data_IF_651819177673
#
_entry.id   IF_651819177673
#
_cell.length_a   1.000
_cell.length_b   1.000
_cell.length_c   1.000
_cell.angle_alpha   90.00
_cell.angle_beta   90.00
_cell.angle_gamma   90.00
#
_symmetry.space_group_name_H-M   'P 1'
#
loop_
_entity.id
_entity.type
_entity.pdbx_description
1 polymer ?
#
# COMPACT_ATOMS: atom_id res chain seq x y z
N UNK A 1 -17.41 2.65 -14.90
CA UNK A 1 -16.42 3.40 -13.94
C UNK A 1 -16.91 4.88 -14.33
N UNK A 2 -17.00 5.55 -14.99
CA UNK A 2 -17.54 7.08 -15.20
C UNK A 2 -18.71 7.64 -14.38
N UNK A 3 -19.55 6.89 -14.71
CA UNK A 3 -20.96 7.22 -14.39
C UNK A 3 -20.72 6.59 -12.42
N UNK A 4 -20.12 5.99 -11.66
CA UNK A 4 -19.61 6.08 -10.54
C UNK A 4 -18.99 6.50 -9.91
N UNK A 5 -17.78 7.31 -10.94
CA UNK A 5 -16.88 8.25 -10.52
C UNK A 5 -17.39 9.98 -10.30
N UNK A 6 -18.69 10.22 -11.48
CA UNK A 6 -19.83 11.00 -11.43
C UNK A 6 -20.30 11.12 -10.00
N UNK A 7 -21.59 10.00 -9.92
CA UNK A 7 -22.49 9.79 -8.47
C UNK A 7 -21.37 9.95 -7.28
N UNK A 8 -20.36 9.05 -7.09
CA UNK A 8 -18.99 9.70 -6.22
C UNK A 8 -19.27 10.89 -5.87
N UNK A 9 -18.43 11.48 -7.15
CA UNK A 9 -18.11 13.24 -6.54
C UNK A 9 -18.98 13.89 -6.33
N UNK A 10 -20.20 13.53 -6.71
CA UNK A 10 -21.80 14.75 -6.38
C UNK A 10 -22.21 14.00 -5.26
N UNK A 11 -22.33 12.97 -4.38
CA UNK A 11 -22.72 12.95 -3.60
C UNK A 11 -21.83 13.09 -2.12
N UNK A 12 -20.20 12.57 -2.40
CA UNK A 12 -19.23 13.52 -1.63
C UNK A 12 -19.94 14.84 -1.46
N UNK A 13 -19.59 15.66 -2.51
CA UNK A 13 -20.11 16.98 -2.32
C UNK A 13 -21.05 17.49 -1.48
N UNK A 14 -22.42 16.91 -2.14
CA UNK A 14 -23.72 17.33 -1.41
C UNK A 14 -23.24 16.40 0.11
N UNK A 15 -22.59 15.18 0.37
CA UNK A 15 -22.74 15.10 2.06
C UNK A 15 -21.86 15.89 2.64
N UNK A 16 -20.60 16.18 2.38
CA UNK A 16 -19.35 17.07 3.04
C UNK A 16 -19.73 18.71 2.61
N UNK A 17 -20.24 19.17 1.74
CA UNK A 17 -20.33 20.48 1.24
C UNK A 17 -21.70 21.28 1.68
N UNK A 18 -22.79 20.92 1.24
CA UNK A 18 -24.27 21.58 0.89
C UNK A 18 -25.20 20.66 1.62
N UNK A 19 -25.37 19.87 2.66
CA UNK A 19 -25.93 19.12 3.41
C UNK A 19 -25.75 19.17 5.19
N UNK A 20 -26.53 19.79 5.56
CA UNK A 20 -26.34 19.81 7.51
C UNK A 20 -26.20 18.48 8.05
N UNK A 21 -25.52 18.10 9.16
CA UNK A 21 -25.04 16.71 9.28
C UNK A 21 -26.30 16.47 10.80
N UNK A 22 -26.86 17.61 11.61
CA UNK A 22 -27.73 17.43 12.62
C UNK A 22 -28.47 19.02 12.46
N UNK A 23 -29.56 18.45 13.14
CA UNK A 23 -30.58 19.75 13.08
C UNK A 23 -31.10 19.32 14.45
N UNK A 24 -30.72 20.41 15.34
CA UNK A 24 -31.55 20.79 16.59
C UNK A 24 -32.90 21.94 16.57
N UNK A 25 -34.09 21.18 16.81
CA UNK A 25 -35.24 22.30 17.29
C UNK A 25 -35.49 22.21 18.34
N UNK A 26 -35.81 23.51 19.06
CA UNK A 26 -35.82 24.09 20.45
C UNK A 26 -37.63 23.47 20.28
N UNK A 27 -38.39 22.83 21.09
CA UNK A 27 -39.81 22.53 21.44
C UNK A 27 -40.60 24.07 21.85
N UNK A 28 -41.16 24.68 20.49
CA UNK A 28 -41.56 25.58 21.14
C UNK A 28 -41.18 26.85 20.86
N UNK A 29 -40.07 27.36 20.64
CA UNK A 29 -39.50 28.00 19.53
C UNK A 29 -39.38 27.55 18.15
N UNK A 30 -39.50 28.48 17.24
CA UNK A 30 -39.29 28.46 16.05
C UNK A 30 -37.40 28.30 15.49
N UNK A 31 -36.63 28.44 16.37
CA UNK A 31 -35.45 28.38 16.25
C UNK A 31 -34.40 27.29 16.01
N UNK A 32 -34.40 27.23 14.63
CA UNK A 32 -33.65 26.19 13.94
C UNK A 32 -31.79 26.32 14.45
N UNK A 33 -31.17 25.26 14.74
CA UNK A 33 -30.01 25.11 14.93
C UNK A 33 -29.18 24.04 14.17
N UNK A 34 -28.65 24.27 12.74
CA UNK A 34 -28.49 23.08 11.51
C UNK A 34 -26.42 23.57 12.29
N UNK A 35 -25.90 21.73 11.79
CA UNK A 35 -24.51 22.01 12.24
C UNK A 35 -24.27 21.50 10.76
N UNK A 36 -23.32 21.82 10.27
CA UNK A 36 -22.77 21.00 9.16
C UNK A 36 -21.09 20.28 9.09
N UNK A 37 -20.22 20.20 8.41
CA UNK A 37 -19.14 19.79 9.03
C UNK A 37 -18.28 20.92 9.42
N UNK A 38 -18.28 22.46 9.04
CA UNK A 38 -17.51 23.32 8.63
C UNK A 38 -18.11 24.64 9.93
N UNK A 39 -18.84 24.38 9.86
CA UNK A 39 -19.90 25.83 10.52
C UNK A 39 -21.21 25.82 11.24
N UNK A 40 -21.52 26.04 12.02
CA UNK A 40 -22.75 26.30 12.89
C UNK A 40 -24.22 27.20 12.37
N UNK A 41 -24.94 27.14 11.34
CA UNK A 41 -25.85 27.60 11.56
C UNK A 41 -26.92 27.74 12.52
N UNK A 42 -27.34 28.86 13.05
CA UNK A 42 -28.63 29.10 13.81
C UNK A 42 -29.63 30.59 13.40
N UNK A 43 -30.52 30.28 13.66
CA UNK A 43 -31.69 31.15 12.81
C UNK A 43 -32.73 31.48 14.17
N UNK A 44 -32.88 32.37 14.35
CA UNK A 44 -33.28 33.12 15.25
C UNK A 44 -34.22 34.47 14.83
N UNK A 45 -35.69 34.44 14.65
CA UNK A 45 -36.62 35.59 14.32
C UNK A 45 -36.32 36.17 12.98
N UNK A 46 -35.96 34.81 11.95
CA UNK A 46 -35.22 35.49 11.01
C UNK A 46 -34.09 36.04 10.69
N UNK A 47 -33.17 36.00 11.80
CA UNK A 47 -31.56 36.52 11.48
C UNK A 47 -30.67 35.09 11.65
N UNK A 48 -30.38 34.82 10.65
CA UNK A 48 -29.50 33.50 10.87
C UNK A 48 -27.81 34.04 10.95
N UNK A 49 -27.36 33.69 11.66
CA UNK A 49 -25.80 33.45 11.95
C UNK A 49 -25.20 32.40 11.54
N UNK A 50 -23.83 32.47 11.11
CA UNK A 50 -23.19 31.58 10.66
C UNK A 50 -21.71 31.50 11.69
N UNK A 51 -21.24 30.52 12.25
CA UNK A 51 -19.91 30.88 13.54
C UNK A 51 -19.48 29.31 12.90
N UNK A 52 -17.85 29.54 12.57
CA UNK A 52 -16.83 28.45 12.39
C UNK A 52 -16.83 27.48 13.48
N UNK A 53 -17.03 25.80 12.99
CA UNK A 53 -16.97 25.03 14.18
C UNK A 53 -15.93 24.81 14.88
N UNK A 54 -14.65 25.60 14.29
CA UNK A 54 -13.56 25.33 14.80
C UNK A 54 -13.40 26.25 16.24
N UNK A 55 -14.36 26.79 16.81
CA UNK A 55 -14.47 27.82 17.81
C UNK A 55 -15.17 26.75 19.32
N UNK A 56 -15.44 25.67 18.64
CA UNK A 56 -16.20 24.96 19.63
C UNK A 56 -15.23 24.01 20.50
N UNK A 57 -15.23 24.09 21.30
CA UNK A 57 -14.55 22.82 21.85
C UNK A 57 -14.47 21.48 21.86
N UNK A 58 -14.06 20.53 21.80
CA UNK A 58 -14.24 18.94 21.89
C UNK A 58 -13.77 18.21 20.80
N UNK A 59 -14.11 16.78 20.71
CA UNK A 59 -13.31 15.99 19.66
C UNK A 59 -14.32 15.89 18.02
N UNK A 60 -15.82 16.54 18.71
CA UNK A 60 -16.31 16.68 17.25
C UNK A 60 -16.11 17.49 15.98
N UNK A 61 -15.80 18.78 16.21
CA UNK A 61 -14.97 19.80 15.15
C UNK A 61 -13.64 19.32 14.98
N UNK A 62 -12.33 18.37 15.76
CA UNK A 62 -11.76 18.13 15.20
C UNK A 62 -11.97 16.96 13.88
N UNK A 63 -12.42 16.03 14.28
CA UNK A 63 -13.15 14.62 13.56
C UNK A 63 -14.07 15.27 12.13
N UNK A 64 -14.70 15.99 12.40
CA UNK A 64 -15.67 16.46 11.36
C UNK A 64 -14.23 16.97 10.29
N UNK A 65 -13.54 18.56 10.59
CA UNK A 65 -12.40 18.51 9.84
C UNK A 65 -11.44 17.82 9.26
N UNK A 66 -11.09 16.52 10.29
CA UNK A 66 -10.37 15.44 9.50
C UNK A 66 -11.88 15.09 8.01
N UNK A 67 -13.03 14.51 8.90
CA UNK A 67 -13.82 13.34 8.14
C UNK A 67 -14.09 14.36 6.64
N UNK A 68 -13.90 15.82 6.74
CA UNK A 68 -14.36 16.32 5.57
C UNK A 68 -12.99 16.67 4.64
N UNK A 69 -11.91 17.15 5.41
CA UNK A 69 -10.74 16.88 4.08
C UNK A 69 -10.12 15.52 3.92
N UNK A 70 -10.74 14.49 4.36
CA UNK A 70 -10.10 13.20 3.97
C UNK A 70 -11.04 12.76 2.71
N UNK A 71 -11.95 13.22 3.23
CA UNK A 71 -13.94 12.81 1.69
C UNK A 71 -13.17 13.76 0.83
N UNK A 72 -12.98 14.90 1.14
CA UNK A 72 -12.46 15.60 -0.13
C UNK A 72 -10.92 15.33 -1.27
N UNK A 73 -9.97 15.07 -0.23
CA UNK A 73 -8.63 14.37 -0.74
C UNK A 73 -9.29 13.24 -1.51
N UNK A 74 -9.88 12.21 -0.97
CA UNK A 74 -10.19 11.06 -1.72
C UNK A 74 -11.30 11.54 -3.50
N UNK A 75 -12.01 12.44 -2.90
CA UNK A 75 -12.98 13.07 -3.95
C UNK A 75 -11.87 13.92 -5.12
N UNK A 76 -10.73 14.41 -5.15
CA UNK A 76 -10.00 14.67 -5.59
C UNK A 76 -9.24 13.24 -6.60
N UNK A 77 -8.78 12.26 -5.57
CA UNK A 77 -7.86 11.04 -6.51
C UNK A 77 -9.49 10.48 -7.02
N UNK A 78 -9.96 10.08 -6.68
CA UNK A 78 -11.27 9.62 -7.86
C UNK A 78 -11.08 10.13 -9.24
N UNK A 79 -11.54 11.69 -9.29
CA UNK A 79 -11.44 12.65 -10.15
C UNK A 79 -10.41 12.22 -10.84
N UNK A 80 -9.04 12.53 -10.33
CA UNK A 80 -7.70 12.17 -10.96
C UNK A 80 -7.45 10.79 -11.82
N UNK A 81 -8.21 9.51 -11.06
CA UNK A 81 -8.23 8.65 -11.67
C UNK A 81 -8.68 8.23 -12.77
N UNK A 82 -10.55 8.58 -12.52
CA UNK A 82 -11.26 8.57 -13.92
C UNK A 82 -11.10 9.46 -15.15
N UNK A 83 -9.88 10.67 -15.19
CA UNK A 83 -9.76 11.45 -15.91
C UNK A 83 -8.19 10.82 -16.59
N UNK A 84 -7.54 10.05 -15.67
CA UNK A 84 -6.85 9.52 -15.88
C UNK A 84 -6.77 8.31 -16.62
N UNK A 85 -7.47 7.33 -16.79
CA UNK A 85 -8.36 6.80 -17.14
C UNK A 85 -8.77 6.64 -18.63
N UNK A 86 -10.25 8.13 -19.02
CA UNK A 86 -10.27 8.58 -20.21
C UNK A 86 -9.13 9.16 -20.42
N UNK A 87 -8.15 9.85 -20.30
CA UNK A 87 -6.85 10.54 -20.83
C UNK A 87 -5.78 9.57 -21.93
N UNK A 88 -5.36 8.81 -20.65
CA UNK A 88 -4.66 7.71 -21.34
C UNK A 88 -4.94 6.30 -21.03
N UNK A 89 -5.81 5.62 -21.27
CA UNK A 89 -6.28 4.76 -21.00
C UNK A 89 -5.87 4.00 -20.73
N UNK A 90 -4.93 4.17 -19.01
CA UNK A 90 -4.76 3.68 -17.82
C UNK A 90 -4.75 3.52 -17.05
N UNK A 91 -4.65 3.21 -15.57
CA UNK A 91 -4.61 3.51 -14.54
C UNK A 91 -3.25 3.73 -13.54
N UNK A 92 -2.93 4.72 -12.84
CA UNK A 92 -1.83 4.43 -12.17
C UNK A 92 -1.99 3.53 -11.04
N UNK A 93 -1.28 2.44 -10.95
CA UNK A 93 -1.48 1.40 -9.81
C UNK A 93 -0.78 2.29 -8.32
N UNK A 94 -0.04 2.06 -8.36
CA UNK A 94 0.65 3.28 -6.65
C UNK A 94 -0.75 4.36 -6.17
N UNK A 95 -1.49 4.69 -7.34
CA UNK A 95 -2.79 5.88 -6.95
C UNK A 95 -3.76 5.31 -6.58
N UNK A 96 -4.02 3.62 -7.15
CA UNK A 96 -5.29 2.89 -6.90
C UNK A 96 -4.81 2.45 -5.28
N UNK A 97 -3.84 1.92 -5.20
CA UNK A 97 -3.02 1.22 -3.64
C UNK A 97 -3.43 2.62 -2.85
N UNK A 98 -3.37 3.46 -3.05
CA UNK A 98 -3.17 5.25 -1.97
C UNK A 98 -4.76 5.27 -1.98
N UNK A 99 -5.72 5.24 -2.94
CA UNK A 99 -7.05 5.69 -2.97
C UNK A 99 -7.92 4.32 -2.11
N UNK A 100 -7.52 3.13 -1.85
CA UNK A 100 -8.04 1.80 -1.38
C UNK A 100 -7.87 2.44 -0.01
N UNK A 101 -6.48 2.98 0.86
CA UNK A 101 -6.31 2.84 2.41
C UNK A 101 -7.08 4.31 2.20
N UNK A 102 -7.02 5.65 1.52
CA UNK A 102 -7.39 6.92 1.95
C UNK A 102 -9.21 6.79 2.15
N UNK A 103 -9.76 5.59 1.11
CA UNK A 103 -11.07 5.38 1.23
C UNK A 103 -11.88 4.79 2.24
N UNK A 104 -10.88 3.70 2.86
CA UNK A 104 -11.27 2.90 4.35
C UNK A 104 -10.94 3.97 5.31
N UNK A 105 -9.89 4.81 5.11
CA UNK A 105 -9.58 5.87 6.18
C UNK A 105 -11.15 6.76 6.53
N UNK A 106 -11.41 7.40 5.15
CA UNK A 106 -12.92 8.20 5.30
C UNK A 106 -13.98 7.84 5.19
N UNK A 107 -14.03 6.36 5.19
CA UNK A 107 -15.15 5.50 5.39
C UNK A 107 -15.43 5.98 7.08
N UNK A 108 -14.00 4.93 7.75
CA UNK A 108 -14.35 4.88 9.05
C UNK A 108 -14.46 5.98 9.77
N UNK A 109 -13.71 7.33 9.24
CA UNK A 109 -13.66 8.73 10.13
C UNK A 109 -15.17 8.77 9.53
N UNK A 110 -15.73 8.84 8.71
CA UNK A 110 -17.26 9.41 8.41
C UNK A 110 -18.10 9.05 9.43
N UNK A 111 -18.03 7.32 9.45
CA UNK A 111 -19.19 6.68 10.74
C UNK A 111 -18.80 7.35 11.95
N UNK A 112 -17.24 7.01 12.58
CA UNK A 112 -17.42 7.98 13.51
C UNK A 112 -17.36 9.38 14.00
N UNK A 113 -17.77 10.03 13.26
CA UNK A 113 -17.61 11.62 13.11
C UNK A 113 -19.55 11.65 13.47
N UNK A 114 -20.47 10.38 12.33
CA UNK A 114 -21.68 10.60 12.31
C UNK A 114 -22.26 9.68 13.59
N UNK A 115 -21.80 8.65 13.96
CA UNK A 115 -22.48 7.59 14.91
C UNK A 115 -21.51 7.41 16.55
N UNK A 116 -20.74 7.70 16.63
CA UNK A 116 -19.72 7.38 17.54
C UNK A 116 -19.29 9.11 18.53
N UNK A 117 -18.89 9.83 17.96
CA UNK A 117 -19.20 11.23 18.39
C UNK A 117 -19.99 12.58 17.90
N UNK A 118 -20.77 12.66 18.62
CA UNK A 118 -21.92 14.06 17.91
C UNK A 118 -21.33 15.18 18.99
N UNK A 119 -21.97 16.00 18.00
CA UNK A 119 -21.64 17.02 18.89
C UNK A 119 -22.04 17.61 20.73
N UNK A 120 -20.67 17.71 20.99
CA UNK A 120 -20.78 17.62 22.44
C UNK A 120 -21.26 18.92 23.64
N UNK A 121 -22.11 18.48 24.21
CA UNK A 121 -22.74 19.98 24.42
C UNK A 121 -22.08 20.51 25.77
N UNK A 122 -20.73 20.90 25.79
CA UNK A 122 -19.93 21.58 26.33
C UNK A 122 -19.82 22.90 27.23
N UNK A 123 -20.38 23.77 26.17
CA UNK A 123 -20.63 24.93 26.99
C UNK A 123 -22.12 25.04 27.57
N UNK A 124 -21.87 25.93 28.66
CA UNK A 124 -22.67 25.68 30.25
C UNK A 124 -24.17 26.42 29.61
N UNK A 125 -24.36 27.01 28.48
CA UNK A 125 -25.31 27.34 27.18
C UNK A 125 -26.35 26.36 26.90
N UNK A 126 -25.59 25.10 26.46
CA UNK A 126 -25.90 24.05 25.55
C UNK A 126 -26.46 23.14 27.05
N UNK A 127 -26.00 23.13 28.13
CA UNK A 127 -25.82 22.01 29.36
C UNK A 127 -27.33 22.87 30.47
N UNK A 128 -27.91 23.83 30.23
CA UNK A 128 -28.86 24.11 30.79
C UNK A 128 -30.18 23.84 29.31
N UNK A 129 -29.81 24.29 28.16
CA UNK A 129 -30.78 23.63 26.79
C UNK A 129 -31.29 21.99 27.04
N UNK A 130 -29.97 21.48 27.65
CA UNK A 130 -30.65 19.64 28.01
C UNK A 130 -30.83 19.87 28.70
N UNK A 131 -31.53 20.75 29.70
CA UNK A 131 -32.91 20.33 30.34
C UNK A 131 -34.14 20.74 29.76
N UNK A 132 -34.35 21.21 28.79
CA UNK A 132 -35.12 21.40 27.65
C UNK A 132 -34.69 20.43 26.62
N UNK A 133 -36.95 19.68 26.17
CA UNK A 133 -35.77 18.49 25.33
C UNK A 133 -35.79 18.63 24.37
N UNK A 134 -34.51 18.72 24.13
CA UNK A 134 -33.52 19.25 22.53
C UNK A 134 -33.46 17.67 22.18
N UNK A 135 -34.70 17.65 20.97
CA UNK A 135 -34.48 16.64 19.92
C UNK A 135 -33.23 17.03 19.14
N UNK A 136 -31.85 15.98 19.05
CA UNK A 136 -30.88 15.81 17.90
C UNK A 136 -31.48 15.16 17.32
N UNK A 137 -31.62 16.03 16.10
CA UNK A 137 -31.61 14.88 14.50
C UNK A 137 -30.59 15.04 13.95
N UNK A 138 -30.25 13.38 13.72
CA UNK A 138 -29.55 12.94 12.64
C UNK A 138 -29.92 13.57 11.13
N UNK A 139 -29.53 13.87 10.25
CA UNK A 139 -30.06 14.02 8.87
C UNK A 139 -29.69 12.89 7.65
N UNK A 140 -29.59 12.63 6.34
CA UNK A 140 -29.12 12.24 5.76
C UNK A 140 -28.02 12.48 4.78
N UNK A 141 -27.20 13.63 5.08
CA UNK A 141 -26.21 14.33 4.90
C UNK A 141 -24.86 12.55 5.53
N UNK A 142 -24.59 12.34 6.70
CA UNK A 142 -23.43 11.57 6.73
C UNK A 142 -23.65 10.22 5.71
N UNK A 143 -25.54 9.66 5.68
CA UNK A 143 -25.58 8.51 5.04
C UNK A 143 -24.99 8.82 3.33
N UNK A 144 -25.64 9.71 2.93
CA UNK A 144 -25.24 10.32 1.54
C UNK A 144 -23.66 10.38 1.22
N UNK A 145 -22.56 10.74 2.24
CA UNK A 145 -21.39 11.53 2.44
C UNK A 145 -20.72 9.48 2.00
N UNK A 146 -20.96 8.59 2.88
CA UNK A 146 -20.41 7.04 2.98
C UNK A 146 -20.92 6.66 2.04
N UNK A 147 -22.37 6.45 1.21
CA UNK A 147 -22.74 5.86 -0.03
C UNK A 147 -21.68 6.89 -1.37
N UNK A 148 -21.32 7.79 -1.52
CA UNK A 148 -20.41 8.51 -2.01
C UNK A 148 -19.06 8.11 -2.12
N UNK A 149 -18.69 8.15 -1.15
CA UNK A 149 -17.23 7.16 -0.59
C UNK A 149 -16.92 5.51 -0.75
N UNK A 150 -17.95 5.02 -0.87
CA UNK A 150 -18.28 3.01 -1.28
C UNK A 150 -18.50 3.30 -2.44
N UNK A 151 -19.11 4.47 -3.42
CA UNK A 151 -19.23 4.71 -4.52
C UNK A 151 -17.57 4.71 -5.44
N UNK A 152 -17.02 5.51 -4.75
CA UNK A 152 -15.54 6.29 -5.17
C UNK A 152 -14.48 4.97 -5.44
N UNK A 153 -14.84 4.56 -4.21
CA UNK A 153 -13.88 2.80 -3.67
C UNK A 153 -14.40 2.13 -5.01
N UNK A 154 -15.45 1.71 -5.14
CA UNK A 154 -16.20 1.03 -6.54
C UNK A 154 -15.53 1.60 -7.82
N UNK A 155 -15.53 3.16 -8.12
CA UNK A 155 -14.83 3.43 -9.04
C UNK A 155 -13.70 3.57 -9.34
N UNK A 156 -13.04 3.30 -8.38
CA UNK A 156 -11.36 2.98 -8.45
C UNK A 156 -11.34 1.63 -8.87
N UNK A 157 -11.83 1.02 -8.12
CA UNK A 157 -11.81 -0.82 -8.42
C UNK A 157 -12.09 -0.69 -9.92
N UNK A 158 -13.08 -0.53 -10.58
CA UNK A 158 -13.39 -0.59 -11.68
C UNK A 158 -12.33 0.24 -12.60
N UNK A 159 -11.53 1.19 -12.78
CA UNK A 159 -10.84 2.04 -12.94
C UNK A 159 -9.61 0.76 -13.54
N UNK A 160 -9.29 -0.35 -11.94
CA UNK A 160 -7.66 -1.16 -12.40
C UNK A 160 -8.11 -2.75 -12.83
N UNK A 161 -9.74 -2.71 -12.42
CA UNK A 161 -10.10 -4.03 -13.10
C UNK A 161 -9.94 -3.94 -14.79
N UNK A 162 -8.78 -4.96 -15.00
CA UNK A 162 -8.42 -5.17 -17.08
C UNK A 162 -9.63 -4.83 -17.52
N UNK A 163 -9.82 -4.37 -18.52
CA UNK A 163 -11.07 -4.46 -19.40
C UNK A 163 -11.35 -5.20 -19.69
N UNK A 164 -12.42 -5.82 -19.41
CA UNK A 164 -13.23 -7.63 -19.06
C UNK A 164 -13.48 -8.04 -20.35
N UNK A 165 -12.78 -6.93 -21.88
CA UNK A 165 -12.11 -7.26 -23.16
C UNK A 165 -11.48 -8.21 -23.13
N UNK A 166 -10.67 -8.85 -22.17
CA UNK A 166 -9.31 -9.85 -21.80
C UNK A 166 -10.17 -11.36 -21.40
N UNK A 167 -11.03 -11.60 -20.54
CA UNK A 167 -11.85 -12.33 -20.12
C UNK A 167 -12.33 -12.95 -21.52
N UNK A 168 -12.89 -11.71 -22.18
CA UNK A 168 -13.73 -12.09 -23.53
C UNK A 168 -13.09 -12.52 -24.42
N UNK A 169 -11.53 -12.40 -24.48
CA UNK A 169 -10.54 -13.38 -25.64
C UNK A 169 -11.32 -14.64 -24.97
N UNK A 170 -12.03 -15.63 -25.61
CA UNK A 170 -12.22 -16.57 -25.78
C UNK A 170 -10.75 -17.76 -25.35
N UNK A 171 -11.33 -18.32 -24.56
CA UNK A 171 -9.74 -19.12 -23.87
C UNK A 171 -10.05 -20.06 -24.98
N UNK A 172 -8.99 -19.81 -25.96
CA UNK A 172 -8.43 -20.71 -27.15
C UNK A 172 -7.54 -21.84 -26.74
N UNK A 173 -8.15 -23.24 -26.36
CA UNK A 173 -7.45 -23.83 -25.50
C UNK A 173 -6.27 -24.19 -26.80
N UNK A 174 -5.20 -23.94 -26.11
CA UNK A 174 -3.48 -24.21 -27.03
C UNK A 174 -4.07 -25.73 -27.32
N UNK A 175 -4.32 -26.22 -28.52
CA UNK A 175 -4.36 -27.32 -29.30
C UNK A 175 -2.98 -27.51 -29.57
N UNK A 176 -2.40 -28.64 -28.27
CA UNK A 176 -0.71 -28.92 -28.83
C UNK A 176 -1.07 -30.16 -29.91
N UNK A 177 -1.17 -29.60 -31.19
CA UNK A 177 -1.42 -30.55 -32.22
C UNK A 177 0.28 -31.89 -32.10
N UNK A 178 -0.34 -33.02 -31.53
CA UNK A 178 0.18 -34.09 -30.99
C UNK A 178 1.21 -34.51 -32.08
N UNK A 179 1.42 -34.56 -33.15
CA UNK A 179 2.28 -34.97 -34.41
C UNK A 179 3.42 -33.94 -34.60
N UNK A 180 3.37 -32.40 -34.09
CA UNK A 180 4.57 -31.79 -33.78
C UNK A 180 5.45 -32.27 -32.93
N UNK A 181 4.93 -33.08 -31.65
CA UNK A 181 5.59 -33.23 -30.50
C UNK A 181 6.16 -34.97 -31.30
N UNK A 182 5.70 -35.65 -32.00
CA UNK A 182 6.45 -36.66 -32.89
C UNK A 182 7.66 -36.44 -33.89
N UNK A 183 7.69 -35.34 -34.13
CA UNK A 183 8.84 -35.40 -35.37
C UNK A 183 10.05 -34.67 -35.25
N UNK A 184 9.79 -34.29 -33.97
CA UNK A 184 11.38 -33.11 -33.29
C UNK A 184 12.00 -34.00 -32.94
N UNK A 185 12.10 -35.45 -32.20
CA UNK A 185 12.96 -36.03 -31.31
C UNK A 185 14.19 -37.08 -32.08
N UNK A 186 14.41 -36.65 -33.55
CA UNK A 186 14.98 -37.54 -34.27
C UNK A 186 16.27 -37.36 -35.08
N UNK A 187 17.15 -35.83 -34.14
CA UNK A 187 18.23 -34.85 -34.30
C UNK A 187 19.07 -35.23 -33.26
N UNK A 188 20.22 -36.36 -33.28
CA UNK A 188 21.15 -35.97 -32.33
C UNK A 188 22.02 -34.86 -32.22
N UNK A 189 22.09 -33.87 -31.05
CA UNK A 189 23.11 -33.23 -31.24
C UNK A 189 24.41 -33.25 -31.78
N UNK A 190 24.39 -32.93 -33.32
CA UNK A 190 25.94 -33.01 -33.41
C UNK A 190 27.30 -31.83 -32.79
N UNK A 191 27.87 -33.06 -32.01
CA UNK A 191 28.93 -32.28 -31.25
C UNK A 191 29.94 -31.33 -32.58
N UNK A 192 30.26 -30.16 -32.26
CA UNK A 192 31.12 -29.58 -33.45
C UNK A 192 32.61 -29.88 -31.87
N UNK A 193 33.77 -30.18 -32.96
CA UNK A 193 35.03 -30.64 -32.65
C UNK A 193 35.37 -28.88 -31.27
N UNK A 194 36.02 -29.67 -30.31
CA UNK A 194 36.78 -28.64 -30.07
C UNK A 194 37.92 -28.15 -30.42
N UNK A 195 37.93 -26.69 -30.89
CA UNK A 195 39.11 -25.64 -30.98
C UNK A 195 39.69 -25.09 -30.01
N UNK A 196 41.14 -25.90 -29.20
CA UNK A 196 41.80 -25.38 -28.41
C UNK A 196 42.40 -24.17 -28.76
N UNK A 197 41.61 -23.39 -27.87
CA UNK A 197 42.19 -21.57 -28.39
C UNK A 197 43.15 -21.61 -27.05
N UNK A 198 44.26 -21.16 -27.70
CA UNK A 198 45.55 -20.95 -26.60
C UNK A 198 45.36 -19.40 -25.72
N UNK A 199 45.48 -19.18 -25.19
CA UNK A 199 45.55 -18.28 -24.42
C UNK A 199 47.12 -17.65 -24.26
N UNK A 200 47.38 -16.66 -25.07
CA UNK A 200 48.28 -15.49 -25.26
C UNK A 200 47.83 -14.70 -24.34
N UNK A 201 48.87 -14.12 -23.01
CA UNK A 201 48.47 -13.01 -22.40
C UNK A 201 49.04 -11.78 -22.75
N UNK A 202 48.48 -10.26 -22.00
CA UNK A 202 49.51 -9.39 -21.78
C UNK A 202 49.70 -8.68 -22.30
N UNK A 203 48.92 -7.14 -22.76
CA UNK A 203 49.81 -6.06 -22.58
C UNK A 203 49.28 -4.77 -22.35
N UNK A 204 49.40 -3.85 -21.41
CA UNK A 204 48.86 -2.36 -21.04
C UNK A 204 49.46 -1.86 -22.25
N UNK A 205 48.70 -0.70 -22.39
CA UNK A 205 49.21 0.54 -22.68
C UNK A 205 48.16 1.76 -21.89
N UNK A 206 49.15 2.69 -21.87
CA UNK A 206 48.19 4.08 -21.20
C UNK A 206 48.88 4.51 -22.38
N UNK A 207 47.97 5.86 -22.77
CA UNK A 207 48.13 6.77 -23.54
C UNK A 207 46.99 7.41 -23.36
N UNK A 208 47.45 8.85 -22.51
CA UNK A 208 46.52 10.36 -22.40
C UNK A 208 46.24 11.16 -23.59
N UNK A 209 45.61 12.22 -23.33
CA UNK A 209 44.45 13.08 -23.71
C UNK A 209 44.43 13.84 -24.90
N UNK A 210 43.61 13.93 -25.85
CA UNK A 210 43.33 15.45 -26.90
C UNK A 210 41.98 15.80 -26.83
N UNK A 211 42.06 17.51 -26.88
CA UNK A 211 41.19 18.18 -26.98
C UNK A 211 40.57 18.28 -28.35
N UNK A 212 39.32 18.85 -28.27
CA UNK A 212 38.59 19.71 -29.20
C UNK A 212 37.50 20.24 -28.56
N UNK A 213 37.25 21.70 -28.18
CA UNK A 213 37.27 22.61 -28.89
C UNK A 213 35.66 22.95 -29.89
N UNK A 214 34.91 24.01 -29.37
CA UNK A 214 34.37 24.85 -28.89
C UNK A 214 33.00 25.06 -29.94
N UNK A 215 32.38 26.13 -29.99
CA UNK A 215 32.64 27.15 -28.55
C UNK A 215 30.71 27.83 -29.07
N UNK A 216 30.76 29.02 -27.54
CA UNK A 216 29.86 30.30 -28.19
C UNK A 216 28.43 30.36 -26.76
N UNK A 217 28.68 31.02 -25.41
CA UNK A 217 28.46 32.40 -24.98
C UNK A 217 26.69 32.49 -25.52
N UNK A 218 26.38 33.21 -24.23
CA UNK A 218 26.92 34.36 -23.27
C UNK A 218 25.77 34.13 -21.97
N UNK A 219 26.40 34.23 -20.90
CA UNK A 219 25.74 34.94 -19.96
C UNK A 219 26.18 37.03 -19.87
N UNK A 220 25.06 37.77 -19.34
CA UNK A 220 25.23 37.93 -17.90
C UNK A 220 24.34 38.45 -17.30
N UNK A 221 24.91 37.62 -16.06
CA UNK A 221 24.99 38.82 -14.60
C UNK A 221 23.33 40.20 -14.05
N UNK A 222 23.18 39.92 -12.71
CA UNK A 222 22.84 40.73 -11.84
C UNK A 222 21.44 41.71 -12.24
N UNK A 223 20.67 41.73 -11.10
CA UNK A 223 21.03 42.40 -9.87
C UNK A 223 20.03 42.12 -8.77
N UNK A 224 19.93 41.97 -7.70
CA UNK A 224 18.69 42.44 -6.71
C UNK A 224 18.34 43.95 -6.03
N UNK A 225 16.92 44.13 -5.83
CA UNK A 225 16.41 45.08 -6.30
C UNK A 225 14.86 44.76 -5.68
N UNK A 226 14.39 46.05 -4.76
CA UNK A 226 14.20 46.93 -3.70
C UNK A 226 12.91 47.09 -3.01
N UNK A 227 12.11 46.57 -1.55
CA UNK A 227 12.04 47.74 -0.54
C UNK A 227 10.95 48.90 -1.82
N UNK A 228 9.63 48.61 -1.58
CA UNK A 228 8.76 49.93 -1.94
C UNK A 228 7.82 49.55 -0.45
N UNK A 229 7.68 50.41 0.09
CA UNK A 229 7.35 50.71 1.69
C UNK A 229 6.34 52.19 1.16
N UNK A 230 5.28 52.07 1.36
CA UNK A 230 4.43 53.13 1.38
C UNK A 230 2.80 52.44 1.61
N UNK A 231 2.07 52.79 2.85
CA UNK A 231 2.36 53.46 4.02
C UNK A 231 0.88 54.74 3.47
N UNK A 232 -0.13 54.27 4.21
CA UNK A 232 -1.31 55.03 4.57
C UNK A 232 -1.92 54.86 5.76
N UNK A 233 -2.32 54.83 7.04
CA UNK A 233 -2.77 55.44 7.89
C UNK A 233 -3.83 55.49 8.80
N UNK A 234 -4.89 54.82 9.32
CA UNK A 234 -5.90 55.38 10.39
C UNK A 234 -6.23 54.28 11.36
N UNK A 235 -6.12 54.87 12.43
CA UNK A 235 -6.52 54.09 13.81
C UNK A 235 -7.94 54.77 14.28
N UNK A 236 -8.70 54.63 15.26
CA UNK A 236 -8.82 53.27 16.23
C UNK A 236 -10.09 53.19 16.62
N UNK A 237 -10.64 52.27 17.30
CA UNK A 237 -11.09 51.93 18.54
C UNK A 237 -11.52 50.96 19.38
N UNK A 238 -11.97 50.74 20.31
CA UNK A 238 -12.02 50.05 21.31
C UNK A 238 -11.18 48.75 21.57
N UNK A 239 -10.30 49.08 23.41
CA UNK A 239 -10.68 48.87 24.17
C UNK A 239 -10.93 47.32 25.08
N UNK A 240 -10.08 46.94 25.85
CA UNK A 240 -10.19 45.34 25.92
C UNK A 240 -9.38 46.06 28.22
N UNK A 241 -10.32 45.54 28.92
CA UNK A 241 -9.59 45.59 29.96
C UNK A 241 -8.99 44.35 30.55
N UNK A 242 -8.24 44.76 32.32
CA UNK A 242 -6.85 44.69 32.55
C UNK A 242 -6.95 43.19 33.20
N UNK A 243 -6.61 42.25 32.86
CA UNK A 243 -5.88 40.82 33.38
C UNK A 243 -5.02 41.17 34.85
N UNK A 244 -5.29 40.78 35.80
CA UNK A 244 -4.09 40.33 36.68
C UNK A 244 -3.32 39.52 36.52
N UNK A 245 -1.97 39.82 37.19
CA UNK A 245 -1.02 39.20 37.55
C UNK A 245 -1.40 38.92 39.03
N UNK A 246 -1.75 37.29 39.03
CA UNK A 246 -1.07 36.79 40.37
C UNK A 246 -0.44 35.74 40.51
N UNK A 247 0.98 35.35 40.79
CA UNK A 247 1.77 34.14 40.34
C UNK A 247 1.68 32.97 41.95
N UNK A 248 1.82 32.12 41.37
CA UNK A 248 2.72 31.29 42.92
C UNK A 248 3.34 30.11 42.46
N UNK A 249 4.59 30.11 42.11
CA UNK A 249 5.82 29.09 42.28
C UNK A 249 5.06 27.47 42.64
N UNK A 250 5.67 26.79 41.57
CA UNK A 250 5.90 25.35 42.07
C UNK A 250 6.93 24.63 41.31
N UNK A 251 7.59 24.72 41.76
CA UNK A 251 9.09 23.54 41.41
C UNK A 251 8.51 21.96 41.55
N UNK A 252 8.87 20.94 40.90
CA UNK A 252 9.22 19.75 41.67
C UNK A 252 10.31 19.79 40.58
N UNK A 253 11.30 17.89 40.81
CA UNK A 253 12.44 18.23 39.98
C UNK A 253 12.43 17.26 39.35
N UNK A 254 13.78 17.54 38.43
CA UNK A 254 14.17 16.18 37.46
C UNK A 254 14.87 15.19 37.86
N UNK A 255 14.17 13.76 37.15
CA UNK A 255 14.81 12.69 37.89
C UNK A 255 14.39 12.01 36.67
N UNK A 256 16.32 11.56 35.88
CA UNK A 256 16.29 10.78 34.73
C UNK A 256 15.67 9.26 34.07
N UNK A 257 15.87 8.84 33.47
CA UNK A 257 17.44 8.59 32.20
C UNK A 257 16.70 8.93 31.09
N UNK A 258 17.63 9.25 30.49
CA UNK A 258 17.98 9.10 29.00
C UNK A 258 18.34 7.28 28.66
N UNK A 259 17.66 6.76 27.94
CA UNK A 259 17.78 5.87 27.08
C UNK A 259 18.56 5.98 25.76
N UNK A 260 20.03 5.87 25.88
CA UNK A 260 20.77 5.64 24.75
C UNK A 260 20.65 4.20 24.42
N UNK A 261 20.22 4.79 22.73
CA UNK A 261 20.00 3.55 21.96
C UNK A 261 21.30 3.18 21.60
N UNK A 262 21.97 2.09 22.11
CA UNK A 262 23.12 1.83 21.82
C UNK A 262 23.01 0.61 20.33
N UNK A 263 23.41 1.47 19.76
CA UNK A 263 23.16 0.51 17.95
C UNK A 263 24.36 -0.25 17.69
N UNK A 264 24.05 -1.75 17.70
CA UNK A 264 24.75 -2.79 17.86
C UNK A 264 25.90 -2.72 16.52
N UNK A 265 27.07 -2.66 16.99
CA UNK A 265 28.25 -2.53 16.89
C UNK A 265 28.22 -3.68 15.02
N UNK A 266 29.44 -3.12 14.20
CA UNK A 266 29.72 -3.61 13.22
C UNK A 266 30.64 -4.70 13.41
N UNK A 267 30.28 -5.90 12.78
CA UNK A 267 30.74 -7.34 13.02
C UNK A 267 31.44 -7.43 12.40
N UNK A 268 32.49 -8.16 12.67
CA UNK A 268 33.68 -8.27 11.53
C UNK A 268 33.49 -8.80 10.23
N UNK A 269 34.28 -8.83 9.34
CA UNK A 269 34.39 -8.61 8.07
C UNK A 269 33.77 -9.79 7.43
N UNK A 270 33.32 -9.48 6.50
CA UNK A 270 32.16 -10.56 5.59
C UNK A 270 33.25 -11.30 5.10
N UNK A 271 33.17 -12.69 5.71
CA UNK A 271 33.97 -13.78 5.13
C UNK A 271 33.57 -13.95 3.50
N UNK A 272 34.43 -14.03 2.70
CA UNK A 272 34.23 -14.54 1.29
C UNK A 272 33.28 -15.41 0.93
N UNK A 273 31.86 -15.16 0.96
CA UNK A 273 30.46 -16.00 0.78
C UNK A 273 31.25 -17.25 -0.48
N UNK A 274 31.29 -18.61 -0.36
CA UNK A 274 31.09 -19.36 -1.17
C UNK A 274 30.17 -19.20 -2.61
N UNK A 275 30.89 -18.65 -3.31
CA UNK A 275 29.34 -18.41 -4.51
C UNK A 275 29.19 -19.91 -5.12
N UNK A 276 27.46 -20.11 -4.71
CA UNK A 276 27.32 -20.84 -5.48
C UNK A 276 27.53 -21.10 -6.79
N UNK A 277 27.52 -22.41 -7.03
CA UNK A 277 27.95 -23.09 -9.00
C UNK A 277 27.01 -21.72 -9.73
N UNK A 278 26.92 -22.35 -10.78
CA UNK A 278 26.20 -22.07 -11.76
C UNK A 278 24.83 -22.59 -11.38
N UNK A 279 24.07 -22.16 -11.51
CA UNK A 279 22.65 -22.60 -11.22
C UNK A 279 21.81 -23.22 -12.68
N UNK A 280 21.46 -24.41 -12.73
CA UNK A 280 20.70 -25.08 -13.90
C UNK A 280 19.98 -23.54 -14.47
N UNK A 281 19.27 -23.56 -15.73
CA UNK A 281 18.76 -22.51 -16.48
C UNK A 281 17.34 -22.84 -16.22
N UNK A 282 16.34 -21.91 -15.84
CA UNK A 282 14.89 -22.64 -15.81
C UNK A 282 14.37 -23.02 -17.38
N UNK A 283 14.12 -24.49 -17.11
CA UNK A 283 13.37 -24.79 -18.65
C UNK A 283 11.79 -23.78 -19.04
N UNK A 284 12.34 -23.40 -20.23
CA UNK A 284 12.00 -22.49 -21.09
C UNK A 284 10.24 -22.67 -21.29
N UNK A 285 9.95 -23.98 -21.09
CA UNK A 285 8.20 -24.73 -20.59
C UNK A 285 7.72 -24.49 -19.49
N UNK A 286 8.49 -24.36 -18.56
CA UNK A 286 7.92 -23.93 -17.15
C UNK A 286 8.12 -22.57 -16.72
N UNK A 287 8.87 -22.06 -17.86
CA UNK A 287 8.27 -20.50 -17.41
C UNK A 287 7.52 -19.34 -17.64
N UNK A 288 6.52 -19.27 -16.41
CA UNK A 288 5.58 -18.40 -16.17
C UNK A 288 4.58 -19.48 -15.84
N UNK A 289 4.50 -20.25 -15.93
CA UNK A 289 3.42 -21.41 -16.04
C UNK A 289 3.28 -21.71 -14.51
N UNK A 290 4.17 -22.01 -13.57
CA UNK A 290 4.31 -22.62 -12.11
C UNK A 290 3.89 -21.18 -11.55
N UNK A 291 2.93 -20.88 -10.78
CA UNK A 291 2.64 -19.88 -9.56
C UNK A 291 3.53 -20.00 -8.64
N UNK A 292 3.69 -19.01 -7.67
CA UNK A 292 4.68 -18.56 -6.66
C UNK A 292 5.95 -19.01 -7.03
N UNK A 293 6.34 -19.35 -7.71
CA UNK A 293 7.60 -19.73 -7.83
C UNK A 293 9.14 -18.51 -8.09
N UNK A 294 9.73 -18.80 -6.85
CA UNK A 294 10.70 -17.79 -6.61
C UNK A 294 11.89 -18.05 -7.63
N UNK A 295 12.28 -16.64 -8.53
CA UNK A 295 13.17 -16.97 -9.11
C UNK A 295 14.90 -16.76 -8.16
N UNK A 296 14.80 -15.63 -7.44
CA UNK A 296 15.55 -15.20 -6.53
C UNK A 296 15.07 -15.71 -4.86
N UNK A 297 15.57 -16.12 -4.02
CA UNK A 297 15.31 -15.92 -2.82
C UNK A 297 16.53 -16.04 -1.87
N UNK A 298 17.14 -14.81 -0.51
CA UNK A 298 17.67 -14.99 0.50
C UNK A 298 17.44 -14.72 1.88
N UNK A 299 17.60 -16.26 2.11
CA UNK A 299 17.76 -16.60 3.32
C UNK A 299 18.26 -16.01 4.30
N UNK A 300 17.12 -15.39 5.54
CA UNK A 300 17.77 -14.49 6.55
C UNK A 300 17.93 -15.02 7.99
N UNK A 301 18.15 -14.79 9.05
CA UNK A 301 17.94 -14.52 10.49
C UNK A 301 16.24 -14.38 10.60
N UNK A 302 15.66 -13.32 9.96
CA UNK A 302 13.98 -13.22 10.43
C UNK A 302 13.33 -13.64 8.93
N UNK A 303 13.83 -14.01 8.12
CA UNK A 303 12.67 -14.91 6.66
C UNK A 303 13.35 -14.94 5.65
N UNK A 304 12.22 -15.33 4.36
CA UNK A 304 13.01 -15.32 3.05
C UNK A 304 12.41 -14.42 2.34
N UNK A 305 13.26 -13.32 1.69
CA UNK A 305 13.14 -12.39 0.64
C UNK A 305 13.22 -12.71 -0.17
N UNK A 306 12.32 -12.57 -1.51
CA UNK A 306 12.49 -13.72 -2.51
C UNK A 306 11.49 -12.64 -3.50
N UNK A 307 12.27 -13.29 -5.15
CA UNK A 307 11.89 -12.65 -5.97
C UNK A 307 10.94 -13.31 -6.54
N UNK A 308 10.03 -13.36 -7.26
CA UNK A 308 9.30 -14.72 -7.61
C UNK A 308 8.89 -14.36 -9.48
N UNK A 309 8.73 -15.05 -9.98
CA UNK A 309 8.67 -15.56 -11.91
C UNK A 309 7.43 -13.88 -12.42
N UNK A 310 6.72 -13.85 -11.31
CA UNK A 310 5.70 -12.72 -11.64
C UNK A 310 6.24 -11.35 -11.68
N UNK A 311 7.64 -11.25 -11.29
CA UNK A 311 8.09 -10.31 -10.99
C UNK A 311 7.85 -9.15 -9.98
N UNK A 312 7.14 -9.82 -8.73
CA UNK A 312 6.75 -9.54 -7.12
C UNK A 312 8.31 -9.98 -6.70
N UNK A 313 8.14 -9.30 -5.30
CA UNK A 313 9.00 -9.13 -4.12
C UNK A 313 7.79 -9.95 -2.74
N UNK A 314 8.51 -11.10 -2.59
CA UNK A 314 7.64 -11.44 -0.86
C UNK A 314 8.66 -11.48 -0.46
N UNK A 315 8.60 -10.68 0.95
CA UNK A 315 9.03 -11.71 2.52
C UNK A 315 8.09 -11.90 3.10
N UNK A 316 8.86 -13.23 3.61
CA UNK A 316 8.15 -14.73 4.37
C UNK A 316 8.78 -14.64 5.65
N UNK A 317 8.10 -14.12 6.75
CA UNK A 317 8.92 -14.30 8.11
C UNK A 317 8.93 -15.61 8.36
N UNK A 318 9.70 -15.70 9.67
CA UNK A 318 9.50 -17.39 9.87
C UNK A 318 9.00 -17.33 10.53
N UNK A 319 8.34 -16.39 11.74
CA UNK A 319 6.96 -17.25 12.33
C UNK A 319 5.74 -16.85 11.50
N UNK A 320 5.82 -16.60 10.60
CA UNK A 320 4.48 -16.64 9.84
C UNK A 320 4.55 -17.79 8.80
N UNK A 321 5.62 -18.69 8.84
CA UNK A 321 5.47 -19.91 8.31
C UNK A 321 4.73 -20.88 9.06
N UNK A 322 3.88 -21.20 8.39
CA UNK A 322 2.30 -22.47 9.03
C UNK A 322 2.86 -23.77 8.43
N UNK A 323 3.67 -24.04 7.23
CA UNK A 323 3.45 -25.53 6.38
C UNK A 323 5.09 -24.98 5.88
N UNK A 324 5.22 -26.27 5.40
CA UNK A 324 6.16 -26.92 4.12
C UNK A 324 6.29 -27.87 3.44
N UNK A 325 5.36 -27.84 2.27
CA UNK A 325 5.17 -29.04 1.68
C UNK A 325 6.30 -29.35 0.48
N UNK A 326 6.91 -30.90 0.37
CA UNK A 326 7.67 -31.16 -0.61
C UNK A 326 6.68 -31.77 -1.67
N UNK A 327 7.13 -31.82 -2.90
CA UNK A 327 5.83 -32.39 -3.71
C UNK A 327 7.02 -32.60 -4.81
N UNK A 328 6.91 -33.04 -5.95
CA UNK A 328 7.34 -33.57 -7.26
C UNK A 328 6.64 -33.12 -8.44
N UNK A 329 7.37 -32.82 -9.21
CA UNK A 329 6.82 -32.31 -10.92
C UNK A 329 6.54 -33.72 -11.22
N UNK A 330 5.61 -33.50 -11.88
CA UNK A 330 5.35 -34.53 -12.93
C UNK A 330 6.19 -35.21 -14.14
N UNK A 331 6.14 -36.57 -14.25
CA UNK A 331 7.21 -37.27 -14.86
C UNK A 331 7.78 -36.48 -16.25
N UNK A 332 6.79 -35.56 -16.80
CA UNK A 332 7.27 -35.30 -17.99
C UNK A 332 8.38 -34.17 -17.81
N UNK A 333 8.67 -33.95 -16.57
CA UNK A 333 9.76 -32.73 -15.73
C UNK A 333 10.56 -33.40 -15.10
N UNK A 334 11.03 -34.58 -15.68
CA UNK A 334 12.59 -35.36 -15.07
C UNK A 334 11.69 -35.41 -13.48
N UNK A 335 10.56 -35.24 -12.95
CA UNK A 335 10.03 -35.67 -11.39
C UNK A 335 10.66 -34.93 -10.68
N UNK A 336 11.40 -34.00 -10.56
CA UNK A 336 12.06 -33.40 -9.60
C UNK A 336 11.31 -32.50 -8.79
N UNK A 337 11.97 -32.59 -7.25
CA UNK A 337 11.65 -32.50 -6.46
C UNK A 337 11.43 -30.81 -5.85
N UNK A 338 10.33 -30.06 -5.47
CA UNK A 338 10.38 -28.61 -4.83
C UNK A 338 9.70 -28.40 -3.76
N UNK A 339 9.88 -27.46 -3.31
CA UNK A 339 9.44 -26.84 -2.02
C UNK A 339 8.09 -25.46 -2.09
N UNK A 340 7.34 -25.78 -1.39
CA UNK A 340 6.17 -24.87 -1.13
C UNK A 340 6.16 -24.28 0.15
N UNK A 341 7.16 -23.51 0.15
CA UNK A 341 6.45 -22.64 2.01
C UNK A 341 5.06 -22.44 1.86
N UNK A 342 4.43 -22.05 3.00
CA UNK A 342 2.94 -21.79 3.26
C UNK A 342 2.87 -20.78 4.52
N UNK A 343 2.56 -19.60 4.31
CA UNK A 343 2.35 -18.33 5.35
C UNK A 343 1.13 -18.24 5.60
N UNK A 344 0.92 -17.60 6.75
CA UNK A 344 -0.33 -16.68 7.38
C UNK A 344 -0.98 -15.79 6.59
N UNK A 345 0.64 -14.92 5.99
CA UNK A 345 0.12 -14.04 5.07
C UNK A 345 -0.39 -14.10 3.52
N UNK A 346 -0.68 -15.24 3.74
CA UNK A 346 -1.51 -15.63 2.02
C UNK A 346 -0.06 -15.72 1.09
N UNK A 347 1.05 -15.65 1.39
CA UNK A 347 2.26 -15.44 0.87
C UNK A 347 2.55 -17.07 0.80
N UNK A 348 2.43 -18.18 -0.43
CA UNK A 348 2.73 -19.18 -0.76
C UNK A 348 4.15 -19.10 -1.69
N UNK A 349 5.07 -19.07 -1.17
CA UNK A 349 6.46 -19.41 -1.81
C UNK A 349 6.93 -20.95 -2.48
N UNK A 350 7.20 -20.89 -3.40
CA UNK A 350 7.61 -22.27 -3.99
C UNK A 350 9.37 -21.97 -4.67
N UNK A 351 10.34 -22.90 -3.84
CA UNK A 351 11.45 -22.96 -4.40
C UNK A 351 11.55 -24.51 -5.26
N UNK A 352 12.10 -24.42 -6.44
CA UNK A 352 12.45 -25.10 -7.90
C UNK A 352 13.72 -25.29 -7.43
N UNK A 353 14.01 -26.78 -8.33
CA UNK A 353 15.72 -26.56 -8.42
C UNK A 353 16.49 -25.52 -8.98
N UNK A 354 16.07 -24.97 -10.18
CA UNK A 354 16.29 -23.17 -10.37
C UNK A 354 16.43 -22.24 -9.78
N UNK A 355 15.42 -22.43 -8.65
CA UNK A 355 15.54 -21.10 -7.80
C UNK A 355 16.98 -20.70 -7.12
N UNK A 356 17.20 -19.53 -7.42
CA UNK A 356 18.55 -18.68 -6.79
C UNK A 356 18.62 -18.42 -5.17
N UNK A 357 19.23 -19.52 -4.51
CA UNK A 357 18.93 -19.67 -2.99
C UNK A 357 20.61 -18.45 -3.06
N UNK A 358 20.66 -17.98 -1.89
CA UNK A 358 21.41 -17.30 -1.05
C UNK A 358 21.30 -17.19 0.26
N UNK A 359 22.38 -16.24 0.71
CA UNK A 359 22.23 -15.78 2.28
C UNK A 359 22.99 -16.85 3.22
N UNK A 360 21.55 -17.26 4.11
CA UNK A 360 22.65 -18.37 5.09
C UNK A 360 22.89 -19.49 4.14
N UNK A 361 24.05 -20.07 4.58
CA UNK A 361 24.47 -21.80 3.99
C UNK A 361 23.57 -22.78 4.13
N UNK A 362 23.42 -23.18 3.11
CA UNK A 362 22.37 -24.50 3.11
C UNK A 362 23.52 -26.04 2.57
N UNK A 363 23.29 -26.85 3.62
CA UNK A 363 23.59 -27.94 3.38
C UNK A 363 23.08 -29.17 2.70
N UNK A 364 23.10 -28.86 1.23
CA UNK A 364 22.61 -29.40 0.07
C UNK A 364 22.88 -29.33 -1.65
N UNK A 365 23.34 -29.54 -2.53
CA UNK A 365 23.08 -28.57 -3.70
C UNK A 365 22.35 -30.01 -4.92
N UNK A 366 21.60 -29.64 -6.03
CA UNK A 366 21.10 -30.46 -7.02
C UNK A 366 20.03 -30.87 -6.36
N UNK A 367 19.53 -32.28 -6.15
CA UNK A 367 18.13 -33.37 -5.87
C UNK A 367 18.44 -33.39 -4.18
N UNK A 368 19.57 -33.17 -3.58
CA UNK A 368 19.67 -32.77 -1.93
C UNK A 368 18.86 -31.18 -2.04
N UNK A 369 18.94 -30.35 -2.39
CA UNK A 369 18.53 -28.90 -2.02
C UNK A 369 17.05 -28.82 -1.49
N UNK A 370 15.86 -29.40 -1.95
CA UNK A 370 14.86 -29.30 -1.48
C UNK A 370 14.49 -29.93 0.38
N UNK A 371 15.80 -30.96 0.24
CA UNK A 371 15.53 -31.00 1.86
C UNK A 371 16.36 -30.29 2.83
N UNK A 372 17.82 -29.94 1.89
CA UNK A 372 18.17 -28.94 2.47
C UNK A 372 17.41 -27.41 2.82
N UNK A 373 16.87 -27.06 1.89
CA UNK A 373 15.35 -25.95 2.39
C UNK A 373 14.71 -26.60 3.66
N UNK A 374 13.93 -28.02 3.41
CA UNK A 374 13.34 -28.29 4.17
C UNK A 374 13.84 -28.29 5.52
N UNK A 375 14.99 -29.07 6.00
CA UNK A 375 15.49 -28.87 7.70
C UNK A 375 15.82 -27.45 8.13
N UNK A 376 16.15 -26.84 6.95
CA UNK A 376 15.92 -25.24 7.33
C UNK A 376 15.68 -24.55 7.81
N UNK A 377 13.93 -24.61 7.16
CA UNK A 377 12.67 -24.13 7.65
C UNK A 377 12.82 -24.70 8.93
N UNK A 378 12.55 -26.34 8.90
CA UNK A 378 11.85 -26.45 10.19
C UNK A 378 12.95 -25.87 11.54
N UNK A 379 14.41 -26.06 10.97
CA UNK A 379 15.43 -25.57 12.34
C UNK A 379 15.03 -24.55 12.70
N UNK A 380 14.34 -23.17 11.72
CA UNK A 380 13.90 -21.77 12.31
C UNK A 380 12.75 -22.29 12.62
N UNK A 381 11.59 -22.80 12.52
CA UNK A 381 10.21 -23.10 13.08
C UNK A 381 9.67 -24.38 13.24
N UNK A 382 10.62 -24.27 14.89
CA UNK A 382 10.16 -25.84 15.15
C UNK A 382 8.71 -26.38 15.53
N UNK A 383 7.73 -25.24 15.65
CA UNK A 383 6.26 -25.19 15.45
C UNK A 383 5.28 -25.73 14.40
N UNK A 384 6.12 -25.86 13.37
CA UNK A 384 5.34 -26.54 11.86
C UNK A 384 4.85 -28.05 12.27
N UNK A 385 6.00 -29.02 13.07
CA UNK A 385 5.51 -30.26 13.15
C UNK A 385 4.34 -30.58 14.65
N UNK A 386 3.43 -30.02 14.42
CA UNK A 386 2.39 -30.56 15.66
C UNK A 386 0.90 -30.98 15.35
N UNK A 387 0.36 -29.72 14.54
CA UNK A 387 -0.73 -29.21 14.95
C UNK A 387 -1.65 -29.81 14.00
N UNK A 388 -2.22 -31.46 14.14
CA UNK A 388 -3.01 -31.88 12.93
C UNK A 388 -4.11 -31.18 12.93
N UNK A 389 -4.39 -30.11 13.00
CA UNK A 389 -5.53 -29.06 12.25
C UNK A 389 -5.32 -27.89 11.82
N UNK A 390 -4.92 -27.68 10.47
CA UNK A 390 -4.60 -26.96 9.25
C UNK A 390 -5.00 -25.39 9.52
N UNK A 391 -4.36 -24.40 10.17
CA UNK A 391 -5.09 -23.02 10.17
C UNK A 391 -5.09 -22.84 8.80
N UNK A 392 -5.96 -22.84 8.24
CA UNK A 392 -6.66 -22.43 7.18
C UNK A 392 -5.48 -22.03 5.67
N UNK A 393 -4.63 -23.33 5.35
CA UNK A 393 -3.84 -23.88 4.08
C UNK A 393 -4.72 -23.47 3.01
N UNK A 394 -4.24 -22.65 1.63
CA UNK A 394 -5.21 -22.89 0.48
C UNK A 394 -5.22 -24.88 0.77
N UNK A 395 -6.25 -25.35 0.64
CA UNK A 395 -6.71 -26.44 0.63
C UNK A 395 -5.74 -27.32 -0.32
N UNK A 396 -5.21 -28.60 0.49
CA UNK A 396 -4.70 -29.84 -0.94
C UNK A 396 -5.27 -29.85 -2.23
N UNK A 397 -6.97 -29.20 -2.42
CA UNK A 397 -7.41 -29.72 -3.36
C UNK A 397 -7.04 -28.06 -4.46
N UNK A 398 -6.81 -26.58 -4.11
CA UNK A 398 -6.32 -26.03 -4.52
C UNK A 398 -5.06 -25.92 -4.97
N UNK A 399 -4.09 -26.52 -4.07
CA UNK A 399 -2.79 -27.04 -4.75
C UNK A 399 -2.54 -28.10 -5.59
N UNK A 400 -3.38 -28.89 -5.38
CA UNK A 400 -3.91 -29.89 -6.73
C UNK A 400 -4.39 -29.14 -7.63
N UNK A 401 -5.30 -28.56 -8.02
CA UNK A 401 -5.86 -28.28 -8.79
C UNK A 401 -4.83 -26.15 -9.88
N UNK A 402 -3.93 -26.56 -8.96
CA UNK A 402 -3.12 -26.12 -9.56
C UNK A 402 -2.06 -26.68 -10.31
N UNK A 403 -1.49 -27.82 -9.69
CA UNK A 403 -0.73 -29.08 -10.44
C UNK A 403 -1.66 -29.38 -11.44
N UNK A 404 -2.82 -30.01 -11.39
CA UNK A 404 -3.74 -30.71 -12.57
C UNK A 404 -3.50 -29.07 -13.86
N UNK A 405 -3.58 -28.06 -13.92
CA UNK A 405 -3.48 -27.26 -15.00
C UNK A 405 -1.65 -27.66 -15.49
N UNK A 406 -0.44 -28.38 -15.03
CA UNK A 406 0.59 -28.95 -15.26
C UNK A 406 0.65 -30.12 -15.86
N UNK A 407 0.13 -31.28 -15.69
CA UNK A 407 -0.66 -31.97 -16.58
C UNK A 407 -1.14 -31.90 -17.69
#
# INVERSE_FOLDING_TARGET
MLICAVASLTLIAAGALVMDWYVLTLDGLTEKVAIDLRSVHACVDHVCMTKPLALLSGMFPTLSAVTLWSSLGFAVLVAFQAGARILTGTAYDSFTKLGYMLSLMAISLAVATAYMFGPEPQSVTIAIASRIDLSLQRTWAPLTLIVGLIAGFAAIYLAVAADSSDLGATYKPVTVNPDAALHGRARPPTVPPAIARQQTGISRTAGAPRDQAGPGRAHPTTEPSRREQTGLRAAPSSSEPPREQTGLLRSRPATDPSLTHTQPGIGPAAGVRPRSGPLPPAPEHLRNRLQYVALTAELTGGGIDARREDGLSRLVLWRDVVGVVVRRMPPAYDGAAFVDIVSTAGSTLRIVPWTRLSGEPLDGDGDDRPRAVVEHVLARCPDIIDSGEPAQLPDLDTLRAHDDRLA
#
